data_IF_923800918815
#
_entry.id   IF_923800918815
#
_cell.length_a   1.000
_cell.length_b   1.000
_cell.length_c   1.000
_cell.angle_alpha   90.00
_cell.angle_beta   90.00
_cell.angle_gamma   90.00
#
_symmetry.space_group_name_H-M   'P 1'
#
loop_
_entity.id
_entity.type
_entity.pdbx_description
1 polymer ?
#
# COMPACT_ATOMS: atom_id res chain seq x y z
N UNK A 1 12.96 4.62 13.03
CA UNK A 1 12.36 3.37 13.30
C UNK A 1 12.19 2.56 15.03
N UNK A 2 12.71 3.10 15.54
CA UNK A 2 12.86 2.70 16.48
C UNK A 2 11.55 3.48 17.84
N UNK A 3 11.40 4.44 17.42
CA UNK A 3 10.48 5.10 17.66
C UNK A 3 8.92 5.29 16.89
N UNK A 4 8.86 5.52 16.00
CA UNK A 4 7.89 5.56 15.33
C UNK A 4 7.09 4.02 15.32
N UNK A 5 7.68 2.83 15.04
CA UNK A 5 7.11 1.32 15.16
C UNK A 5 6.44 1.24 16.32
N UNK A 6 7.12 1.49 17.33
CA UNK A 6 6.57 1.85 18.45
C UNK A 6 5.37 2.53 18.82
N UNK A 7 5.65 3.38 18.42
CA UNK A 7 4.14 4.94 18.56
C UNK A 7 3.31 4.20 17.62
N UNK A 8 3.39 3.47 16.51
CA UNK A 8 2.17 3.00 15.21
C UNK A 8 1.52 1.83 15.91
N UNK A 9 2.07 1.44 17.10
CA UNK A 9 1.63 0.15 17.48
C UNK A 9 1.08 0.14 18.75
N UNK A 10 1.67 1.69 19.23
CA UNK A 10 0.68 1.81 20.46
C UNK A 10 -0.81 2.56 19.51
N UNK A 11 -0.62 2.96 18.65
CA UNK A 11 -1.77 3.74 18.46
C UNK A 11 -2.94 2.78 17.80
N UNK A 12 -2.68 1.55 16.93
CA UNK A 12 -3.02 0.53 16.73
C UNK A 12 -3.66 -0.19 17.81
N UNK A 13 -3.10 -0.29 18.75
CA UNK A 13 -4.04 -1.05 20.05
C UNK A 13 -4.42 0.25 20.57
N UNK A 14 -4.66 1.26 20.83
CA UNK A 14 -5.55 2.17 21.51
C UNK A 14 -6.79 2.57 20.62
N UNK A 15 -6.94 2.20 19.76
CA UNK A 15 -8.01 2.24 18.60
C UNK A 15 -8.37 1.12 17.95
N UNK A 16 -8.02 0.23 18.24
CA UNK A 16 -8.44 -1.35 17.90
C UNK A 16 -8.17 -1.38 16.21
N UNK A 17 -7.11 -0.75 15.33
CA UNK A 17 -6.85 -0.56 14.16
C UNK A 17 -5.80 -1.32 14.13
N UNK A 18 -5.80 -2.33 12.66
CA UNK A 18 -5.18 -3.08 12.45
C UNK A 18 -4.51 -2.62 11.08
N UNK A 19 -3.02 -2.39 10.75
CA UNK A 19 -2.09 -2.48 9.56
C UNK A 19 -1.93 -3.34 8.76
N UNK A 20 -1.89 -3.21 7.45
CA UNK A 20 -1.39 -3.86 6.11
C UNK A 20 0.04 -3.57 6.05
N UNK A 21 1.00 -4.48 6.07
CA UNK A 21 2.62 -3.66 5.84
C UNK A 21 3.07 -4.27 4.68
N UNK A 22 3.13 -3.15 3.74
CA UNK A 22 3.75 -3.60 2.51
C UNK A 22 5.43 -3.67 1.94
N UNK A 23 6.05 -5.04 1.30
CA UNK A 23 6.96 -5.09 1.30
C UNK A 23 7.25 -4.35 -0.83
N UNK A 24 8.92 -4.44 -0.21
CA UNK A 24 9.42 -4.05 -1.68
C UNK A 24 10.80 -5.11 -1.29
N UNK A 25 11.10 -5.48 -1.93
CA UNK A 25 11.86 -6.50 -1.90
C UNK A 25 13.41 -5.76 -1.95
N UNK A 26 13.42 -4.91 -3.61
CA UNK A 26 14.35 -4.12 -4.03
C UNK A 26 14.14 -2.74 -4.27
N UNK A 27 15.49 -1.86 -4.28
CA UNK A 27 15.23 -0.48 -5.01
C UNK A 27 15.96 -0.03 -5.95
N UNK A 28 16.08 -1.00 -6.89
CA UNK A 28 16.59 -0.78 -8.36
C UNK A 28 16.14 -0.60 -9.58
N UNK A 29 16.59 -0.39 -9.99
CA UNK A 29 15.63 0.55 -10.96
C UNK A 29 15.55 -0.64 -12.77
N UNK A 30 16.45 -1.62 -12.31
CA UNK A 30 15.92 -2.87 -13.33
C UNK A 30 14.67 -2.85 -13.69
N UNK A 31 14.06 -2.73 -15.20
CA UNK A 31 13.25 -3.12 -15.47
C UNK A 31 13.19 -4.40 -16.88
N UNK A 32 14.63 -4.96 -17.04
CA UNK A 32 14.53 -5.69 -18.22
C UNK A 32 14.16 -7.12 -17.83
N UNK A 33 13.82 -7.21 -16.33
CA UNK A 33 14.01 -8.61 -15.60
C UNK A 33 14.86 -9.51 -15.10
N UNK A 34 16.05 -8.50 -14.86
CA UNK A 34 17.37 -9.09 -14.65
C UNK A 34 16.34 -8.77 -13.03
N UNK A 35 17.04 -10.01 -12.15
CA UNK A 35 16.68 -10.16 -10.66
C UNK A 35 17.83 -10.31 -9.86
N UNK A 36 17.83 -9.46 -8.85
CA UNK A 36 19.08 -9.11 -7.71
C UNK A 36 17.76 -9.47 -6.38
N UNK A 37 18.06 -10.66 -5.97
CA UNK A 37 17.66 -11.34 -4.93
C UNK A 37 17.82 -10.43 -3.43
N UNK A 38 17.17 -10.00 -2.90
CA UNK A 38 18.36 -9.33 -1.26
C UNK A 38 17.76 -10.58 -0.29
N UNK A 39 19.05 -10.51 0.30
CA UNK A 39 19.33 -12.06 1.05
C UNK A 39 19.27 -11.38 2.60
N UNK A 40 19.43 -10.31 2.90
CA UNK A 40 19.36 -9.65 4.10
C UNK A 40 18.04 -9.54 5.01
N UNK A 41 17.30 -10.58 5.09
CA UNK A 41 15.46 -10.28 5.63
C UNK A 41 15.18 -10.06 7.25
N UNK A 42 16.26 -9.82 7.73
CA UNK A 42 16.24 -9.20 9.08
C UNK A 42 15.55 -8.45 9.20
N UNK A 43 15.73 -7.42 9.07
CA UNK A 43 14.50 -6.10 9.14
C UNK A 43 13.46 -6.64 8.60
N UNK A 44 12.98 -7.18 7.83
CA UNK A 44 11.41 -7.55 7.30
C UNK A 44 11.08 -8.48 8.31
N UNK A 45 12.22 -9.41 8.65
CA UNK A 45 10.96 -10.47 9.62
C UNK A 45 10.70 -9.48 10.68
N UNK A 46 11.48 -8.81 11.74
CA UNK A 46 11.40 -8.41 12.53
C UNK A 46 10.44 -7.02 12.70
N UNK A 47 10.32 -6.00 11.91
CA UNK A 47 9.19 -5.57 11.42
C UNK A 47 8.06 -6.04 11.09
N UNK A 48 7.98 -7.07 10.45
CA UNK A 48 6.75 -8.03 9.57
C UNK A 48 6.02 -8.59 10.80
N UNK A 49 7.04 -9.75 11.78
CA UNK A 49 6.48 -10.04 12.75
C UNK A 49 5.92 -9.21 13.82
N UNK A 50 6.51 -8.03 13.99
CA UNK A 50 5.29 -7.19 15.49
C UNK A 50 4.15 -6.82 14.38
N UNK A 51 4.02 -6.50 13.27
CA UNK A 51 2.67 -6.41 12.65
C UNK A 51 1.78 -7.51 12.86
N UNK A 52 2.16 -8.65 12.61
CA UNK A 52 1.67 -10.37 12.37
C UNK A 52 1.11 -9.97 13.41
N UNK A 53 2.00 -9.98 14.85
CA UNK A 53 1.61 -10.69 16.12
C UNK A 53 0.24 -9.82 16.41
N UNK A 54 -0.03 -8.04 16.26
CA UNK A 54 -0.73 -7.26 16.66
C UNK A 54 -2.20 -8.02 15.66
N UNK A 55 -2.08 -8.46 15.06
CA UNK A 55 -3.49 -9.30 14.03
C UNK A 55 -3.85 -8.65 12.81
N UNK A 56 -2.45 -7.51 12.95
CA UNK A 56 -1.67 -7.04 10.76
C UNK A 56 -1.77 -8.03 10.26
N UNK A 57 -1.73 -7.50 9.13
CA UNK A 57 -1.16 -8.77 7.56
C UNK A 57 -0.08 -7.87 6.70
N UNK A 58 0.71 -8.80 5.94
CA UNK A 58 0.90 -8.56 4.74
C UNK A 58 0.94 -8.33 3.66
N UNK A 59 1.63 -6.91 2.77
CA UNK A 59 1.33 -7.23 1.44
C UNK A 59 2.39 -6.96 0.38
N UNK A 60 2.40 -6.84 -1.19
CA UNK A 60 3.34 -6.53 -1.39
C UNK A 60 3.20 -4.86 -2.37
N UNK A 61 4.23 -4.83 -2.04
CA UNK A 61 4.46 -3.09 -3.12
C UNK A 61 5.72 -2.87 -3.73
N UNK A 62 5.49 -4.02 -5.15
CA UNK A 62 6.63 -3.90 -6.26
C UNK A 62 7.97 -4.98 -5.76
N UNK A 63 8.77 -5.40 -6.66
CA UNK A 63 9.99 -6.17 -6.58
C UNK A 63 10.85 -4.61 -6.44
N UNK A 64 10.97 -3.95 -7.06
CA UNK A 64 11.90 -2.99 -7.12
C UNK A 64 11.22 -1.55 -6.79
N UNK A 65 10.22 -1.33 -6.22
CA UNK A 65 9.64 -0.09 -6.40
C UNK A 65 8.77 0.47 -7.68
N UNK A 66 9.07 -0.11 -9.29
CA UNK A 66 8.58 -0.17 -10.18
C UNK A 66 7.25 -0.32 -10.31
N UNK A 67 5.92 0.63 -10.83
CA UNK A 67 4.92 0.90 -11.51
C UNK A 67 4.98 -0.49 -12.99
N UNK A 68 3.61 -1.32 -12.65
CA UNK A 68 3.71 -2.70 -13.64
C UNK A 68 2.92 -2.09 -14.67
N UNK A 69 3.59 -0.96 -16.13
CA UNK A 69 3.76 -0.40 -16.73
C UNK A 69 4.67 -0.74 -17.91
N UNK A 70 4.18 -0.86 -19.22
CA UNK A 70 4.65 -0.90 -20.55
C UNK A 70 5.01 0.17 -21.03
N UNK A 71 4.33 1.31 -21.13
CA UNK A 71 4.36 2.21 -21.48
C UNK A 71 4.37 3.57 -20.34
N UNK A 72 4.82 4.76 -20.68
CA UNK A 72 5.04 5.74 -19.96
C UNK A 72 3.68 6.42 -19.73
N UNK A 73 3.26 6.58 -21.18
CA UNK A 73 1.67 6.97 -20.90
C UNK A 73 0.96 6.57 -20.18
N UNK A 74 0.82 6.11 -19.03
CA UNK A 74 0.49 5.50 -18.03
C UNK A 74 0.47 6.53 -16.49
N UNK A 75 1.76 6.76 -16.73
CA UNK A 75 2.17 7.76 -15.57
C UNK A 75 2.94 9.34 -16.20
N UNK A 76 2.69 9.40 -17.29
CA UNK A 76 3.57 10.91 -18.15
C UNK A 76 4.65 10.89 -17.73
N UNK A 77 5.20 12.36 -17.89
CA UNK A 77 6.23 12.31 -17.56
C UNK A 77 6.47 13.14 -15.96
N UNK A 78 5.15 12.78 -15.37
CA UNK A 78 4.86 13.44 -13.76
C UNK A 78 6.18 12.55 -12.85
N UNK A 79 5.93 10.97 -13.39
CA UNK A 79 6.97 10.03 -12.12
C UNK A 79 8.55 9.55 -13.16
N UNK A 80 9.56 9.55 -12.35
CA UNK A 80 10.60 9.11 -12.40
C UNK A 80 10.65 7.52 -13.38
N UNK A 81 9.97 6.88 -13.26
CA UNK A 81 9.59 5.57 -14.05
C UNK A 81 10.25 5.12 -15.24
N UNK A 82 10.83 3.74 -15.37
CA UNK A 82 10.99 3.49 -16.45
C UNK A 82 10.42 2.60 -16.28
N UNK A 83 9.80 1.98 -18.06
CA UNK A 83 9.06 1.41 -17.85
C UNK A 83 9.57 -0.47 -18.28
N UNK A 84 8.72 -1.63 -18.40
CA UNK A 84 8.74 -2.65 -18.44
C UNK A 84 9.38 -3.13 -19.58
N UNK A 85 11.03 -3.65 -19.74
CA UNK A 85 10.81 -4.18 -21.44
C UNK A 85 9.96 -4.97 -21.82
N UNK A 86 8.99 -5.69 -21.21
CA UNK A 86 7.63 -6.30 -21.68
C UNK A 86 7.13 -7.21 -20.66
N UNK A 87 6.26 -7.92 -20.84
CA UNK A 87 5.24 -8.44 -19.82
C UNK A 87 5.77 -9.99 -19.20
N UNK A 88 6.65 -10.62 -19.51
CA UNK A 88 7.50 -11.23 -19.19
C UNK A 88 8.43 -11.24 -18.23
N UNK A 89 9.42 -9.94 -18.42
CA UNK A 89 9.99 -9.48 -17.20
C UNK A 89 9.21 -8.70 -16.01
N UNK A 90 8.68 -8.26 -15.93
CA UNK A 90 7.63 -7.78 -15.20
C UNK A 90 6.14 -8.72 -14.64
N UNK A 91 6.36 -9.93 -15.14
CA UNK A 91 5.69 -10.84 -14.41
C UNK A 91 6.97 -11.59 -13.66
N UNK A 92 7.89 -11.48 -14.25
CA UNK A 92 9.29 -12.31 -12.98
C UNK A 92 9.56 -11.91 -12.32
N UNK A 93 9.21 -10.17 -12.08
CA UNK A 93 9.71 -9.09 -11.03
C UNK A 93 8.22 -9.71 -9.97
N UNK A 94 7.21 -9.83 -10.07
CA UNK A 94 6.45 -9.99 -9.81
C UNK A 94 6.32 -11.43 -8.93
N UNK A 95 6.63 -12.14 -9.97
CA UNK A 95 6.63 -13.92 -9.43
C UNK A 95 7.99 -13.57 -8.27
N UNK A 96 9.10 -12.82 -8.40
CA UNK A 96 10.25 -12.91 -7.17
C UNK A 96 9.54 -12.57 -6.23
N UNK A 97 9.39 -11.17 -6.22
CA UNK A 97 8.66 -10.55 -5.19
C UNK A 97 7.72 -11.53 -4.13
N UNK A 98 6.84 -12.36 -4.73
CA UNK A 98 5.99 -13.89 -4.30
C UNK A 98 7.19 -14.46 -3.55
N UNK A 99 7.91 -14.77 -3.78
CA UNK A 99 9.00 -15.46 -3.41
C UNK A 99 9.65 -15.36 -2.41
N UNK A 100 10.14 -14.17 -2.60
CA UNK A 100 10.59 -12.99 -1.43
C UNK A 100 9.24 -13.20 0.22
N UNK A 101 8.67 -12.86 -0.06
CA UNK A 101 7.70 -12.79 0.43
C UNK A 101 7.37 -14.54 1.29
N UNK A 102 7.00 -15.16 0.62
CA UNK A 102 6.82 -17.06 0.96
C UNK A 102 8.06 -17.24 1.70
N UNK A 103 9.68 -16.91 1.44
CA UNK A 103 10.77 -16.96 2.34
C UNK A 103 11.22 -16.90 2.99
N UNK A 104 10.45 -15.26 3.32
CA UNK A 104 10.73 -14.24 4.38
C UNK A 104 9.91 -14.33 5.61
N UNK A 105 8.69 -15.11 5.39
CA UNK A 105 7.85 -15.42 6.01
C UNK A 105 6.47 -16.72 5.84
N UNK A 106 7.67 -17.76 6.02
CA UNK A 106 6.63 -18.82 5.64
C UNK A 106 5.48 -19.22 6.64
N UNK A 107 4.64 -19.65 5.81
CA UNK A 107 3.03 -19.90 6.20
C UNK A 107 2.02 -18.45 6.19
N UNK A 108 2.65 -17.20 6.06
CA UNK A 108 2.10 -16.10 6.15
C UNK A 108 1.05 -16.11 4.78
N UNK A 109 -0.22 -15.93 4.43
CA UNK A 109 -0.89 -15.51 3.34
C UNK A 109 -0.95 -14.15 3.33
N UNK A 110 -0.03 -13.94 2.02
CA UNK A 110 0.14 -12.12 1.15
C UNK A 110 -1.12 -11.80 0.18
N UNK A 111 -2.17 -11.25 0.23
CA UNK A 111 -3.04 -11.59 -0.40
C UNK A 111 -3.16 -9.90 -0.89
N UNK A 112 -2.86 -9.01 -0.34
CA UNK A 112 -2.77 -7.90 -1.00
C UNK A 112 -1.90 -7.07 -1.55
N UNK A 113 -1.95 -6.28 -2.79
CA UNK A 113 -0.76 -6.44 -3.81
C UNK A 113 -1.04 -4.62 -3.46
N UNK A 114 -0.29 -3.38 -3.44
CA UNK A 114 0.01 -1.59 -3.29
C UNK A 114 0.56 -1.76 -4.58
N UNK A 115 0.25 -0.82 -5.98
CA UNK A 115 0.80 -0.70 -6.91
C UNK A 115 2.26 0.54 -6.05
N UNK A 116 3.20 0.69 -6.83
CA UNK A 116 3.88 1.50 -6.07
C UNK A 116 3.67 2.86 -7.11
N UNK A 117 3.55 3.87 -6.03
CA UNK A 117 3.38 5.43 -6.48
C UNK A 117 2.05 5.32 -7.16
N UNK A 118 1.03 4.04 -6.92
CA UNK A 118 -0.44 4.38 -6.82
C UNK A 118 -0.49 3.92 -8.51
N UNK A 119 0.58 3.95 -8.65
CA UNK A 119 0.15 3.91 -10.53
C UNK A 119 0.22 1.86 -11.04
N UNK A 120 -0.63 1.72 -11.58
CA UNK A 120 -1.15 0.46 -12.31
C UNK A 120 -1.77 0.14 -13.87
N UNK A 121 -0.96 -0.02 -15.03
CA UNK A 121 -1.44 -0.70 -15.87
C UNK A 121 -2.94 -1.41 -15.91
N UNK A 122 -3.67 -1.23 -17.28
CA UNK A 122 -4.21 -1.81 -17.45
C UNK A 122 -3.77 -3.40 -17.71
N UNK A 123 -2.45 -3.70 -18.10
CA UNK A 123 -1.94 -4.56 -18.69
C UNK A 123 -1.41 -5.28 -16.88
N UNK A 124 -1.01 -4.20 -16.17
CA UNK A 124 -0.43 -4.85 -14.89
C UNK A 124 -1.54 -5.45 -14.24
N UNK A 125 -2.17 -4.65 -14.19
CA UNK A 125 -3.47 -5.30 -13.23
C UNK A 125 -4.18 -7.00 -13.92
N UNK A 126 -4.31 -7.30 -14.84
CA UNK A 126 -4.74 -8.36 -16.17
C UNK A 126 -3.79 -9.09 -15.69
N UNK A 127 -2.33 -8.69 -15.57
CA UNK A 127 -1.39 -10.21 -15.13
C UNK A 127 -1.53 -10.13 -13.43
N UNK A 128 -1.85 -9.61 -12.79
CA UNK A 128 -2.09 -9.81 -11.85
C UNK A 128 -2.60 -11.01 -11.75
N UNK A 129 -4.54 -10.58 -12.02
CA UNK A 129 -5.83 -11.16 -12.08
C UNK A 129 -5.49 -12.66 -12.51
N UNK A 130 -4.88 -12.98 -13.57
CA UNK A 130 -4.49 -13.75 -14.30
C UNK A 130 -3.80 -14.81 -13.97
N UNK A 131 -2.20 -14.38 -13.33
CA UNK A 131 -0.97 -15.15 -13.23
C UNK A 131 -0.64 -15.01 -11.61
N UNK A 132 -1.20 -14.42 -10.76
CA UNK A 132 -0.82 -14.46 -9.31
C UNK A 132 -2.45 -14.57 -8.30
N UNK A 133 -2.84 -15.71 -8.90
CA UNK A 133 -4.39 -15.78 -8.16
C UNK A 133 -4.25 -15.74 -6.29
N UNK A 134 -3.16 -15.88 -5.81
CA UNK A 134 -2.59 -14.92 -4.09
C UNK A 134 -3.18 -13.71 -4.19
N UNK A 135 -2.90 -12.85 -5.45
CA UNK A 135 -3.03 -11.70 -5.25
C UNK A 135 -4.76 -11.46 -4.99
N UNK A 136 -5.23 -11.08 -4.36
CA UNK A 136 -7.11 -10.91 -4.27
C UNK A 136 -7.72 -9.88 -3.80
N UNK A 137 -6.53 -8.84 -3.66
CA UNK A 137 -7.27 -7.14 -3.15
C UNK A 137 -6.02 -6.75 -4.15
N UNK A 138 -6.55 -5.46 -4.65
CA UNK A 138 -5.54 -4.45 -4.97
C UNK A 138 -5.85 -3.24 -4.68
N UNK A 139 -4.93 -2.44 -4.11
CA UNK A 139 -5.45 -0.97 -3.25
C UNK A 139 -4.85 -0.20 -3.95
N UNK A 140 -5.03 0.63 -5.12
CA UNK A 140 -4.30 1.61 -5.52
C UNK A 140 -5.03 3.02 -5.01
N UNK A 141 -4.63 4.07 -5.57
CA UNK A 141 -5.47 5.54 -5.18
C UNK A 141 -6.35 5.70 -6.69
N UNK A 142 -7.72 6.62 -6.38
CA UNK A 142 -8.56 6.79 -6.92
C UNK A 142 -8.58 8.09 -7.80
N UNK A 143 -7.30 7.62 -8.91
CA UNK A 143 -6.57 8.57 -9.72
C UNK A 143 -8.16 9.40 -11.10
N UNK A 144 -8.67 10.71 -10.94
CA UNK A 144 -9.24 11.11 -12.10
C UNK A 144 -8.34 11.45 -13.24
N UNK A 145 -8.65 11.29 -14.61
CA UNK A 145 -7.70 11.34 -15.82
C UNK A 145 -7.27 10.45 -16.64
N UNK A 146 -5.81 10.72 -17.00
CA UNK A 146 -5.36 10.61 -18.12
C UNK A 146 -4.19 8.66 -17.83
N UNK A 147 -4.45 8.83 -16.42
CA UNK A 147 -3.62 7.60 -16.03
C UNK A 147 -4.55 5.62 -16.86
N UNK A 148 -3.73 5.58 -17.19
CA UNK A 148 -4.18 3.72 -17.92
C UNK A 148 -5.05 3.29 -16.92
N UNK A 149 -4.94 2.99 -15.60
CA UNK A 149 -6.05 2.78 -14.73
C UNK A 149 -6.87 3.36 -13.89
N UNK A 150 -8.14 3.54 -13.31
CA UNK A 150 -9.35 4.16 -12.54
C UNK A 150 -9.58 3.17 -11.91
N UNK A 151 -9.51 3.12 -10.67
CA UNK A 151 -9.68 2.00 -9.39
C UNK A 151 -10.93 2.33 -8.98
N UNK A 152 -12.25 1.51 -8.76
CA UNK A 152 -13.35 2.03 -8.29
C UNK A 152 -13.37 0.90 -6.95
N UNK A 153 -14.49 1.08 -5.89
CA UNK A 153 -14.41 0.28 -4.95
C UNK A 153 -15.52 -0.90 -5.65
N UNK A 154 -14.99 -1.82 -5.84
CA UNK A 154 -15.76 -2.86 -6.19
C UNK A 154 -15.22 -4.56 -6.26
N UNK A 155 -16.30 -5.89 -6.04
CA UNK A 155 -15.61 -6.64 -6.40
C UNK A 155 -15.32 -7.02 -7.97
N UNK A 156 -14.16 -7.22 -8.54
CA UNK A 156 -14.35 -7.54 -10.03
C UNK A 156 -14.87 -8.64 -10.48
N UNK A 157 -15.11 -8.88 -11.65
CA UNK A 157 -15.68 -10.04 -12.06
C UNK A 157 -14.39 -11.30 -12.39
N UNK A 158 -13.72 -10.44 -12.03
CA UNK A 158 -12.18 -11.78 -11.89
C UNK A 158 -12.35 -12.49 -10.79
N UNK A 159 -13.00 -11.68 -9.35
CA UNK A 159 -13.12 -12.33 -8.11
C UNK A 159 -12.11 -11.36 -7.32
N UNK A 160 -11.23 -10.14 -7.93
CA UNK A 160 -10.05 -9.45 -6.99
C UNK A 160 -11.04 -8.06 -6.93
N UNK A 161 -10.54 -7.89 -5.38
CA UNK A 161 -11.19 -6.84 -4.85
C UNK A 161 -10.55 -5.29 -5.07
N UNK A 162 -11.41 -4.75 -5.49
CA UNK A 162 -10.29 -2.93 -5.93
C UNK A 162 -10.83 -2.60 -4.48
N UNK A 163 -10.11 -1.79 -4.02
CA UNK A 163 -10.42 -0.79 -2.79
C UNK A 163 -8.90 0.30 -2.87
N UNK A 164 -9.43 1.05 -3.95
CA UNK A 164 -8.85 2.74 -3.95
C UNK A 164 -8.28 3.41 -2.61
N UNK A 165 -7.27 3.81 -2.03
CA UNK A 165 -6.90 4.67 -1.10
C UNK A 165 -6.94 5.99 -1.28
N UNK A 166 -8.16 6.79 -0.37
CA UNK A 166 -8.43 8.17 -0.86
C UNK A 166 -7.82 8.80 0.39
N UNK A 167 -7.31 8.62 1.22
CA UNK A 167 -7.11 9.11 2.65
C UNK A 167 -5.44 8.93 2.68
N UNK A 168 -4.49 9.78 3.03
CA UNK A 168 -3.25 9.23 3.31
C UNK A 168 -2.42 10.54 4.25
N UNK A 169 -1.44 9.92 4.84
CA UNK A 169 -0.28 10.80 5.58
C UNK A 169 -0.86 11.64 7.17
N UNK A 170 -0.29 12.62 7.74
CA UNK A 170 -0.61 12.50 9.15
C UNK A 170 -1.05 13.90 9.03
N UNK A 171 -1.49 14.64 8.32
CA UNK A 171 -1.93 16.16 7.60
C UNK A 171 -3.67 15.83 7.05
N UNK A 172 -4.36 16.16 8.23
CA UNK A 172 -5.39 15.14 8.43
C UNK A 172 -6.31 16.61 7.95
N UNK A 173 -6.68 17.38 6.70
CA UNK A 173 -8.03 18.45 6.60
C UNK A 173 -9.39 17.80 6.61
N UNK A 174 -10.76 18.74 6.57
CA UNK A 174 -11.72 18.71 6.68
C UNK A 174 -12.33 18.22 5.52
N UNK A 175 -11.66 18.64 4.35
CA UNK A 175 -11.43 17.49 2.97
C UNK A 175 -11.31 16.54 2.84
N UNK A 176 -10.14 15.75 3.33
CA UNK A 176 -10.04 14.48 4.17
C UNK A 176 -11.08 13.45 5.11
N UNK A 177 -11.67 14.32 5.87
CA UNK A 177 -12.63 14.32 6.84
C UNK A 177 -13.84 13.53 5.88
N UNK A 178 -14.22 14.34 4.76
CA UNK A 178 -15.27 14.41 4.34
C UNK A 178 -15.07 13.23 3.78
N UNK A 179 -13.98 13.24 2.76
CA UNK A 179 -13.84 12.32 1.68
C UNK A 179 -14.08 10.39 2.72
N UNK A 180 -13.49 10.48 4.02
CA UNK A 180 -13.28 9.70 4.73
C UNK A 180 -14.50 9.13 5.22
N UNK A 181 -15.57 10.15 5.48
CA UNK A 181 -17.07 9.88 5.72
C UNK A 181 -17.65 9.29 4.18
N UNK A 182 -17.61 9.70 3.33
CA UNK A 182 -18.33 9.30 1.93
C UNK A 182 -17.69 7.56 1.93
N UNK A 183 -16.55 7.89 2.04
CA UNK A 183 -15.89 6.06 1.57
C UNK A 183 -16.69 5.62 2.80
N UNK A 184 -16.63 5.34 3.89
CA UNK A 184 -17.62 4.53 4.93
C UNK A 184 -19.11 4.33 4.81
N UNK A 185 -19.80 5.91 4.34
CA UNK A 185 -21.17 5.49 4.14
C UNK A 185 -21.86 4.33 2.61
N UNK A 186 -20.68 4.74 1.62
CA UNK A 186 -20.95 4.26 0.50
C UNK A 186 -20.40 3.05 0.38
N UNK A 187 -19.06 2.47 0.88
CA UNK A 187 -18.54 1.47 0.82
C UNK A 187 -18.20 0.53 1.70
N UNK A 188 -18.74 1.19 3.14
CA UNK A 188 -18.19 0.26 4.11
C UNK A 188 -16.91 0.18 4.66
N UNK A 189 -15.87 1.10 3.96
CA UNK A 189 -14.19 0.49 4.58
C UNK A 189 -13.92 1.51 4.64
N UNK A 190 -12.85 2.80 5.19
CA UNK A 190 -12.12 2.77 4.95
C UNK A 190 -10.56 2.55 5.21
N UNK A 191 -10.06 3.64 3.88
CA UNK A 191 -8.62 3.16 3.60
C UNK A 191 -7.62 4.55 3.80
N UNK A 192 -6.89 4.24 4.51
CA UNK A 192 -5.62 5.08 4.87
C UNK A 192 -4.29 4.73 4.58
N UNK A 193 -3.36 5.40 4.02
CA UNK A 193 -2.33 5.12 4.04
C UNK A 193 -0.96 6.13 4.74
N UNK A 194 0.01 5.87 5.00
CA UNK A 194 1.23 6.32 5.89
C UNK A 194 2.30 5.42 5.38
N UNK A 195 3.79 6.53 5.45
CA UNK A 195 4.57 6.41 4.88
C UNK A 195 5.30 6.75 6.13
N UNK A 196 6.55 5.59 6.22
CA UNK A 196 7.68 6.31 7.60
C UNK A 196 8.63 7.26 7.38
N UNK A 197 8.29 7.50 5.74
CA UNK A 197 9.47 8.33 5.63
C UNK A 197 8.53 9.83 5.09
N UNK A 198 7.20 10.15 5.61
CA UNK A 198 6.34 11.12 5.68
C UNK A 198 7.09 12.12 6.75
N UNK A 199 7.68 11.47 7.78
CA UNK A 199 8.62 12.46 8.43
C UNK A 199 9.87 13.05 8.21
N UNK A 200 9.89 12.34 7.07
CA UNK A 200 11.59 13.16 6.24
C UNK A 200 11.19 14.21 5.36
N UNK A 201 10.16 14.07 4.36
CA UNK A 201 9.39 14.73 3.73
C UNK A 201 8.84 16.57 4.07
N UNK A 202 9.49 17.59 3.17
CA UNK A 202 8.85 18.61 4.10
C UNK A 202 7.48 18.92 2.98
N UNK A 203 6.65 18.75 2.41
CA UNK A 203 5.47 18.42 1.82
C UNK A 203 4.12 17.85 2.49
N UNK A 204 5.00 16.53 3.55
CA UNK A 204 4.06 15.48 3.99
C UNK A 204 4.48 15.40 5.84
N UNK A 205 5.26 16.07 5.99
CA UNK A 205 5.33 15.93 7.62
C UNK A 205 6.52 16.82 8.14
N UNK A 206 7.80 16.28 7.06
CA UNK A 206 8.91 17.32 8.55
C UNK A 206 8.96 18.16 8.88
N UNK A 207 8.47 19.37 8.77
CA UNK A 207 8.18 20.55 9.55
C UNK A 207 7.16 20.76 11.08
N UNK A 208 6.28 19.72 10.87
CA UNK A 208 5.53 19.18 12.11
C UNK A 208 6.50 18.04 13.17
N UNK A 209 7.67 17.54 12.70
CA UNK A 209 7.87 16.57 13.42
C UNK A 209 6.62 15.06 13.98
N UNK A 210 6.90 14.32 14.27
CA UNK A 210 6.27 13.22 14.34
C UNK A 210 5.57 13.21 15.83
N UNK A 211 5.73 13.80 16.82
CA UNK A 211 4.94 14.42 17.87
C UNK A 211 3.37 14.52 17.39
N UNK A 212 3.54 15.69 16.57
CA UNK A 212 2.66 16.03 15.76
C UNK A 212 1.67 15.80 14.71
N UNK A 213 2.63 15.15 14.31
CA UNK A 213 1.57 13.83 13.55
C UNK A 213 0.83 12.77 14.08
N UNK A 214 1.67 12.60 15.00
CA UNK A 214 1.15 11.19 15.83
C UNK A 214 0.02 11.41 16.76
N UNK A 215 0.06 13.03 17.21
CA UNK A 215 -1.26 13.30 17.99
C UNK A 215 -2.52 13.53 16.28
N UNK A 216 -2.04 14.12 15.32
CA UNK A 216 -2.67 14.61 14.03
C UNK A 216 -3.96 13.20 13.64
N UNK A 217 -2.89 11.62 14.24
CA UNK A 217 -3.41 10.58 13.79
C UNK A 217 -4.51 10.20 14.32
N UNK A 218 -3.98 9.92 16.05
CA UNK A 218 -4.71 9.78 17.15
C UNK A 218 -5.97 10.59 16.91
N UNK A 219 -6.07 11.95 17.21
CA UNK A 219 -7.37 12.82 16.86
C UNK A 219 -8.17 12.68 15.64
N UNK A 220 -7.61 12.06 14.46
CA UNK A 220 -8.21 11.28 13.33
C UNK A 220 -8.93 10.09 13.62
N UNK A 221 -8.29 9.52 14.33
CA UNK A 221 -8.80 7.88 14.35
C UNK A 221 -10.09 7.74 15.82
N UNK A 222 -9.64 9.01 16.81
CA UNK A 222 -10.97 9.22 17.79
C UNK A 222 -12.05 9.76 16.42
N UNK A 223 -12.22 10.51 16.05
CA UNK A 223 -13.39 11.32 15.30
C UNK A 223 -13.69 10.14 14.34
N UNK A 224 -12.76 9.20 13.72
CA UNK A 224 -13.17 8.12 12.69
C UNK A 224 -14.42 7.46 14.12
N UNK A 225 -14.20 7.03 14.94
CA UNK A 225 -14.37 6.06 15.88
C UNK A 225 -16.18 6.76 16.03
N UNK A 226 -15.96 8.14 16.48
CA UNK A 226 -17.43 8.92 17.25
C UNK A 226 -18.20 8.86 15.57
N UNK A 227 -17.65 9.29 14.66
CA UNK A 227 -18.36 9.63 13.74
C UNK A 227 -19.54 8.17 12.70
N UNK A 228 -18.52 6.86 13.07
CA UNK A 228 -19.26 5.80 12.77
C UNK A 228 -18.96 4.85 13.51
N UNK A 229 -19.90 4.66 14.85
CA UNK A 229 -19.89 4.09 15.94
C UNK A 229 -20.16 2.62 15.63
N UNK A 230 -20.49 2.42 14.58
CA UNK A 230 -21.15 0.67 14.17
C UNK A 230 -19.85 0.35 13.35
N UNK A 231 -18.96 0.94 12.98
CA UNK A 231 -17.31 0.31 12.90
C UNK A 231 -17.16 -0.89 13.50
N UNK A 232 -17.06 -1.88 12.77
CA UNK A 232 -16.61 -3.07 13.50
C UNK A 232 -15.29 -3.25 12.50
N UNK A 233 -13.93 -3.62 13.29
CA UNK A 233 -13.05 -4.05 11.98
C UNK A 233 -13.04 -5.03 12.44
N UNK A 234 -12.72 -5.68 11.18
CA UNK A 234 -12.95 -7.04 10.42
C UNK A 234 -11.34 -7.53 10.96
#
# INVERSE_FOLDING_TARGET
MDVWWPDMQELASDHNVRYTGVIIENYEDATDGTIKKQKDTRRFQYFGNMLLHQGGELGYHGYNHQPLSLSNADYGDVLPYDTWKNEAAMKKAVKELIHFGEDTFPGVSMSVYVPPSNVLSAEGRKMLAKDFPEIRTIASNYFTGEFAYVQEFEVAKDGIVEQPRIISGAIIDNYMKMAALSELNMHFVNSHFIHPDDLLDEDRGAALGWEKMKGNLADYMDWLVDSAPSLRQL
#
